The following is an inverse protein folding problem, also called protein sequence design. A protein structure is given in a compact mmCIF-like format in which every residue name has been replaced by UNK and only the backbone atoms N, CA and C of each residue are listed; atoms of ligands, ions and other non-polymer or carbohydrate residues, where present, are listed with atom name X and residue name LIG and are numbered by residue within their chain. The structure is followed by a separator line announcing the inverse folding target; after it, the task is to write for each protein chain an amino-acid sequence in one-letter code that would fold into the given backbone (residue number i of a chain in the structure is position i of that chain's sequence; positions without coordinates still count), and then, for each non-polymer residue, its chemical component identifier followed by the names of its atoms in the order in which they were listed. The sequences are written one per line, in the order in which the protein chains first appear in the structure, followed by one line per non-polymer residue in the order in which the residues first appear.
data_IF_186583639382
#
_entry.id   IF_186583639382
#
_cell.length_a   1.000
_cell.length_b   1.000
_cell.length_c   1.000
_cell.angle_alpha   90.00
_cell.angle_beta   90.00
_cell.angle_gamma   90.00
#
_symmetry.space_group_name_H-M   'P 1'
#
loop_
_entity.id
_entity.type
_entity.pdbx_description
1 polymer ?
#
# COMPACT_ATOMS: atom_id res chain seq x y z
N UNK A 1 17.29 20.88 7.27
CA UNK A 1 18.05 19.84 6.99
C UNK A 1 18.02 18.47 5.98
N UNK A 2 17.00 18.11 6.81
CA UNK A 2 15.87 16.73 6.25
C UNK A 2 15.73 17.00 4.63
N UNK A 3 14.69 17.95 4.74
CA UNK A 3 14.44 18.37 3.63
C UNK A 3 15.53 18.61 2.61
N UNK A 4 16.16 19.19 2.68
CA UNK A 4 17.31 18.92 1.27
C UNK A 4 17.69 17.28 1.06
N UNK A 5 18.09 16.74 2.51
CA UNK A 5 18.68 15.79 2.02
C UNK A 5 17.99 14.71 1.56
N UNK A 6 16.69 14.56 2.03
CA UNK A 6 15.70 13.94 0.94
C UNK A 6 14.89 14.02 -0.06
N UNK A 7 15.26 15.05 -0.25
CA UNK A 7 14.57 16.42 -1.64
C UNK A 7 15.42 16.07 -2.86
N UNK A 8 16.23 14.47 -3.37
CA UNK A 8 16.90 13.79 -3.92
C UNK A 8 16.73 12.69 -3.68
N UNK A 9 16.78 11.82 -5.17
CA UNK A 9 16.93 10.13 -4.71
C UNK A 9 18.41 9.84 -4.81
N UNK A 10 19.09 9.70 -3.64
CA UNK A 10 20.72 9.97 -3.83
C UNK A 10 20.41 7.83 -3.04
N UNK A 11 21.47 7.40 -3.64
CA UNK A 11 21.63 5.99 -3.10
C UNK A 11 21.98 6.25 -1.52
N UNK A 12 22.43 7.68 -1.19
CA UNK A 12 22.99 7.53 0.65
C UNK A 12 21.45 7.70 1.26
N UNK A 13 20.97 8.41 0.68
CA UNK A 13 19.22 8.29 1.42
C UNK A 13 18.83 7.10 1.57
N UNK A 14 18.76 6.05 0.29
CA UNK A 14 18.32 4.66 0.26
C UNK A 14 18.77 3.80 1.43
N UNK A 15 20.24 3.99 1.62
CA UNK A 15 21.07 2.78 2.49
C UNK A 15 20.39 3.69 3.75
N UNK A 16 20.19 5.26 4.58
CA UNK A 16 19.72 5.89 5.44
C UNK A 16 18.19 4.99 5.82
N UNK A 17 17.78 5.34 4.76
CA UNK A 17 16.16 4.54 4.79
C UNK A 17 16.23 3.27 5.26
N UNK A 18 16.54 2.33 4.51
CA UNK A 18 16.69 0.64 4.85
C UNK A 18 17.40 0.30 6.00
N UNK A 19 18.73 1.39 6.72
CA UNK A 19 18.73 1.29 8.42
C UNK A 19 17.99 1.84 9.24
N UNK A 20 17.62 2.24 9.05
CA UNK A 20 15.83 3.18 9.76
C UNK A 20 14.77 2.09 9.95
N UNK A 21 14.47 0.90 8.87
CA UNK A 21 13.71 0.12 8.52
C UNK A 21 14.17 -0.48 8.92
N UNK A 22 15.54 -1.38 9.11
CA UNK A 22 15.73 -1.90 9.66
C UNK A 22 16.05 -2.10 11.24
N UNK A 23 16.08 -0.95 11.92
CA UNK A 23 16.16 -0.67 13.19
C UNK A 23 14.59 -0.92 13.72
N UNK A 24 13.42 -0.31 13.55
CA UNK A 24 12.38 -1.05 13.41
C UNK A 24 11.51 -2.48 13.30
N UNK A 25 12.42 -2.66 12.61
CA UNK A 25 12.61 -4.57 12.46
C UNK A 25 12.84 -5.28 13.83
N UNK A 26 14.02 -4.82 13.98
CA UNK A 26 14.96 -5.04 15.43
C UNK A 26 13.98 -4.96 16.18
N UNK A 27 14.13 -3.61 16.71
CA UNK A 27 12.99 -3.19 17.58
C UNK A 27 11.62 -4.16 18.37
N UNK A 28 10.91 -4.75 17.11
CA UNK A 28 9.92 -5.61 17.24
C UNK A 28 10.71 -6.86 17.06
N UNK A 29 11.18 -7.60 16.91
CA UNK A 29 12.34 -9.09 16.82
C UNK A 29 12.67 -9.03 18.33
N UNK A 30 13.25 -7.78 18.94
CA UNK A 30 13.85 -7.44 20.53
C UNK A 30 12.87 -7.80 21.56
N UNK A 31 11.69 -7.29 21.40
CA UNK A 31 10.21 -7.09 21.99
C UNK A 31 9.98 -8.43 22.16
N UNK A 32 9.83 -8.98 20.78
CA UNK A 32 8.67 -10.21 20.92
C UNK A 32 9.67 -11.85 21.09
N UNK A 33 11.05 -11.09 21.33
CA UNK A 33 11.96 -12.45 21.79
C UNK A 33 12.50 -13.24 19.89
N UNK A 34 14.03 -12.91 19.83
CA UNK A 34 14.56 -13.55 18.58
C UNK A 34 14.33 -15.15 18.34
N UNK A 35 13.48 -15.81 16.96
CA UNK A 35 13.39 -16.73 17.15
C UNK A 35 13.64 -16.94 15.50
N UNK A 36 13.82 -18.71 14.51
CA UNK A 36 13.96 -18.58 13.29
C UNK A 36 13.00 -18.07 12.20
N UNK A 37 11.83 -17.91 13.04
CA UNK A 37 10.83 -17.69 12.21
C UNK A 37 10.88 -15.74 11.74
N UNK A 38 11.64 -15.01 13.15
CA UNK A 38 11.57 -13.54 12.48
C UNK A 38 13.25 -13.60 11.16
N UNK A 39 13.63 -14.44 11.41
CA UNK A 39 14.85 -14.65 9.88
C UNK A 39 13.58 -14.61 8.50
N UNK A 40 12.70 -14.73 8.72
CA UNK A 40 11.31 -15.34 7.54
C UNK A 40 10.65 -13.97 7.14
N UNK A 41 10.58 -13.52 8.89
CA UNK A 41 9.75 -11.95 8.52
C UNK A 41 10.78 -10.99 7.90
N UNK A 42 12.32 -10.84 8.23
CA UNK A 42 12.96 -10.32 7.85
C UNK A 42 12.88 -10.04 6.05
N UNK A 43 12.93 -11.69 5.63
CA UNK A 43 12.93 -11.61 4.22
C UNK A 43 11.47 -11.22 3.75
N UNK A 44 10.52 -11.32 4.14
CA UNK A 44 9.42 -10.95 3.05
C UNK A 44 9.29 -9.37 3.56
N UNK A 45 10.10 -8.69 5.03
CA UNK A 45 9.85 -7.31 5.38
C UNK A 45 10.57 -6.75 4.39
N UNK A 46 11.60 -6.95 3.66
CA UNK A 46 13.06 -6.60 2.67
C UNK A 46 12.21 -6.36 1.34
N UNK A 47 10.97 -7.79 0.87
CA UNK A 47 10.46 -7.98 -0.36
C UNK A 47 9.29 -6.79 -0.75
N UNK A 48 8.60 -6.47 0.32
CA UNK A 48 7.75 -5.50 0.38
C UNK A 48 9.02 -3.91 0.23
N UNK A 49 9.56 -4.04 1.11
CA UNK A 49 10.63 -2.61 1.25
C UNK A 49 10.94 -2.30 -0.84
N UNK A 50 11.35 -3.66 -1.30
CA UNK A 50 12.05 -3.53 -2.78
C UNK A 50 10.87 -3.27 -3.47
N UNK A 51 9.84 -4.21 -3.36
CA UNK A 51 8.16 -3.74 -4.50
C UNK A 51 7.77 -2.69 -4.05
N UNK A 52 7.56 -1.76 -3.05
CA UNK A 52 6.94 -0.61 -3.08
C UNK A 52 8.38 0.47 -4.07
N UNK A 53 9.83 0.39 -3.52
CA UNK A 53 10.39 0.89 -4.17
C UNK A 53 10.17 0.86 -5.99
N UNK A 54 10.45 -0.28 -6.16
CA UNK A 54 10.05 -0.75 -7.90
C UNK A 54 8.71 0.03 -8.37
N UNK A 55 8.17 -0.05 -7.48
CA UNK A 55 6.68 0.48 -8.04
C UNK A 55 6.85 2.06 -8.39
N UNK A 56 6.82 2.83 -7.23
CA UNK A 56 7.58 4.00 -7.21
C UNK A 56 8.43 4.81 -8.44
N UNK A 57 9.42 4.14 -8.59
CA UNK A 57 10.62 4.82 -9.29
C UNK A 57 10.38 3.85 -10.61
N UNK A 58 10.12 3.15 -10.94
CA UNK A 58 9.29 2.91 -12.38
C UNK A 58 8.15 3.85 -12.87
N UNK A 59 7.22 4.64 -12.34
CA UNK A 59 6.48 5.05 -12.67
C UNK A 59 5.81 6.12 -12.49
N UNK A 60 7.22 6.60 -11.46
CA UNK A 60 7.55 8.36 -11.38
C UNK A 60 5.98 9.22 -10.82
N UNK A 61 6.09 7.72 -9.48
CA UNK A 61 4.38 8.44 -8.67
C UNK A 61 4.31 9.89 -7.30
N UNK A 62 6.32 10.08 -8.35
CA UNK A 62 6.73 11.31 -7.13
C UNK A 62 7.52 12.10 -7.73
N UNK A 63 7.99 13.23 -7.35
CA UNK A 63 8.87 14.17 -8.13
C UNK A 63 10.09 13.42 -7.84
N UNK A 64 10.63 12.52 -8.00
CA UNK A 64 12.11 11.54 -7.91
C UNK A 64 13.18 12.26 -6.68
N UNK A 65 12.08 11.85 -5.66
CA UNK A 65 12.81 12.31 -4.00
C UNK A 65 12.66 11.12 -3.24
N UNK A 66 13.06 11.11 -1.78
CA UNK A 66 13.35 10.37 -1.11
C UNK A 66 11.97 10.46 -0.10
N UNK A 67 11.31 11.31 -0.28
CA UNK A 67 10.19 10.99 1.39
C UNK A 67 9.08 10.59 0.89
N UNK A 68 8.70 9.82 -0.19
CA UNK A 68 7.87 8.46 -0.39
C UNK A 68 8.51 7.39 0.59
N UNK A 69 9.91 6.66 0.26
CA UNK A 69 10.23 6.03 0.78
C UNK A 69 10.16 6.55 2.83
N UNK A 70 10.43 7.54 3.00
CA UNK A 70 10.66 8.08 4.42
C UNK A 70 9.09 8.03 5.09
N UNK A 71 8.07 7.93 4.10
CA UNK A 71 6.95 8.13 4.84
C UNK A 71 6.66 6.43 5.15
N UNK A 72 6.53 5.62 3.69
CA UNK A 72 5.91 4.56 4.23
C UNK A 72 7.26 3.52 5.62
N UNK A 73 8.19 4.15 5.58
CA UNK A 73 8.98 3.42 6.71
C UNK A 73 8.27 3.92 8.02
N UNK A 74 8.24 5.52 7.92
CA UNK A 74 7.94 5.59 9.56
C UNK A 74 6.40 5.50 9.62
N UNK A 75 5.27 4.92 8.81
CA UNK A 75 4.36 4.11 8.73
C UNK A 75 3.72 3.03 9.37
N UNK A 76 4.96 2.43 8.81
CA UNK A 76 5.28 1.35 9.26
C UNK A 76 5.85 1.45 10.56
N UNK A 77 6.73 1.68 10.81
CA UNK A 77 7.13 2.27 12.67
C UNK A 77 6.62 2.54 13.34
N UNK A 78 4.67 3.38 12.71
CA UNK A 78 4.31 3.86 13.85
C UNK A 78 3.13 2.84 14.23
N UNK A 79 3.38 1.29 13.68
CA UNK A 79 2.03 0.27 13.97
C UNK A 79 3.11 -0.74 13.81
N UNK A 80 3.84 -1.17 14.72
CA UNK A 80 4.89 -2.06 15.20
C UNK A 80 4.18 -3.59 14.32
N UNK A 81 2.56 -3.77 15.27
CA UNK A 81 2.26 -5.11 14.40
C UNK A 81 2.22 -5.50 13.43
N UNK A 82 2.40 -4.39 11.89
CA UNK A 82 2.29 -4.49 11.06
C UNK A 82 3.62 -5.48 10.18
N UNK A 83 4.19 -5.58 11.84
CA UNK A 83 5.48 -6.28 11.15
C UNK A 83 5.59 -7.90 11.48
N UNK A 84 4.68 -8.30 12.02
CA UNK A 84 4.52 -9.60 12.24
C UNK A 84 3.51 -10.47 11.25
N UNK A 85 3.69 -11.61 10.19
CA UNK A 85 3.45 -12.55 9.20
C UNK A 85 2.29 -12.68 9.49
N UNK A 86 1.03 -12.02 9.42
CA UNK A 86 -0.16 -12.36 9.32
C UNK A 86 -1.06 -12.80 8.14
N UNK A 87 -2.21 -13.45 7.56
CA UNK A 87 -2.94 -13.19 6.43
C UNK A 87 -2.96 -12.28 6.04
N UNK A 88 -2.95 -10.69 6.51
CA UNK A 88 -3.01 -9.27 6.00
C UNK A 88 -2.31 -9.02 5.44
N UNK A 89 -0.89 -9.72 5.93
CA UNK A 89 0.51 -9.14 5.70
C UNK A 89 0.83 -9.72 4.24
N UNK A 90 0.60 -11.05 3.71
CA UNK A 90 0.45 -11.99 2.36
C UNK A 90 -0.42 -11.51 1.92
N UNK A 91 -1.66 -10.89 2.03
CA UNK A 91 -2.74 -10.08 1.17
C UNK A 91 -1.96 -8.21 0.91
N UNK A 92 -1.68 -8.28 1.50
CA UNK A 92 -0.86 -6.76 1.49
C UNK A 92 0.86 -6.74 0.27
N UNK A 93 1.07 -7.99 0.54
CA UNK A 93 2.37 -8.25 -0.78
C UNK A 93 1.78 -8.60 -1.96
N UNK A 94 0.54 -9.29 -2.09
CA UNK A 94 0.05 -9.98 -3.22
C UNK A 94 -0.40 -8.42 -3.27
N UNK A 95 -1.10 -7.73 -2.73
CA UNK A 95 -1.87 -6.63 -3.28
C UNK A 95 -0.72 -5.35 -3.98
N UNK A 96 0.58 -5.27 -3.18
CA UNK A 96 1.46 -4.29 -4.11
C UNK A 96 1.62 -5.17 -5.62
N UNK A 97 1.97 -6.54 -5.26
CA UNK A 97 2.60 -7.18 -7.08
C UNK A 97 1.73 -6.95 -8.02
N UNK A 98 0.05 -6.87 -7.47
CA UNK A 98 -1.20 -6.66 -8.60
C UNK A 98 -1.01 -4.93 -8.88
N UNK A 99 -0.70 -4.20 -7.94
CA UNK A 99 -0.51 -2.38 -8.14
C UNK A 99 0.72 -2.57 -8.78
N UNK A 100 1.92 -2.88 -8.85
CA UNK A 100 3.10 -2.97 -9.77
C UNK A 100 2.50 -3.28 -11.04
N UNK A 101 1.60 -4.12 -11.43
CA UNK A 101 0.92 -4.44 -12.88
C UNK A 101 -0.30 -3.40 -13.22
N UNK A 102 -1.12 -3.04 -12.21
CA UNK A 102 -1.86 -1.92 -12.54
C UNK A 102 -1.01 -0.46 -12.82
N UNK A 103 0.08 -0.04 -12.06
CA UNK A 103 0.40 1.48 -12.53
C UNK A 103 1.35 1.32 -13.69
N UNK A 104 1.66 0.65 -13.98
CA UNK A 104 2.48 -0.15 -15.30
C UNK A 104 1.82 0.05 -16.58
N UNK A 105 0.05 0.04 -16.23
CA UNK A 105 -0.37 0.15 -17.44
C UNK A 105 -0.14 1.51 -17.97
N UNK A 106 0.43 2.72 -17.71
CA UNK A 106 0.86 3.82 -17.63
C UNK A 106 1.80 3.37 -19.46
N UNK A 107 2.83 2.73 -19.71
CA UNK A 107 2.95 2.02 -20.66
C UNK A 107 2.13 0.74 -21.39
N UNK A 108 1.80 1.47 -22.31
CA UNK A 108 1.08 0.80 -23.83
C UNK A 108 2.00 -1.01 -24.55
N UNK A 109 3.70 -0.73 -23.46
CA UNK A 109 4.00 -2.04 -23.78
C UNK A 109 3.59 -3.34 -23.13
N UNK A 110 3.14 -4.77 -24.08
CA UNK A 110 2.88 -6.15 -23.50
C UNK A 110 1.24 -5.74 -22.36
N UNK A 111 0.61 -4.89 -23.28
CA UNK A 111 -0.52 -4.52 -22.29
C UNK A 111 -1.65 -5.94 -21.95
N UNK A 112 -2.29 -6.53 -22.70
CA UNK A 112 -3.00 -7.84 -22.18
C UNK A 112 -1.94 -8.55 -21.17
N UNK A 113 -0.52 -8.90 -21.43
CA UNK A 113 -0.01 -9.84 -20.46
C UNK A 113 0.33 -8.80 -19.10
N UNK A 114 0.29 -7.43 -19.29
CA UNK A 114 0.14 -7.04 -17.72
C UNK A 114 -0.95 -6.82 -16.89
N UNK A 115 -2.06 -6.90 -17.97
CA UNK A 115 -3.64 -7.26 -17.54
C UNK A 115 -4.23 -8.28 -16.61
N UNK A 116 -3.12 -9.20 -17.93
CA UNK A 116 -3.41 -11.11 -17.27
C UNK A 116 -2.60 -11.32 -15.85
N UNK A 117 -1.84 -10.62 -16.10
CA UNK A 117 -1.19 -10.63 -14.44
C UNK A 117 -1.13 -10.17 -13.39
N UNK A 118 -2.12 -8.80 -13.36
CA UNK A 118 -3.12 -8.61 -12.57
C UNK A 118 -3.95 -8.98 -12.03
N UNK A 119 -4.92 -9.47 -13.17
CA UNK A 119 -5.70 -10.11 -12.82
C UNK A 119 -5.35 -11.47 -11.98
N UNK A 120 -4.27 -12.13 -12.33
CA UNK A 120 -3.89 -13.28 -11.50
C UNK A 120 -3.22 -13.16 -10.13
N UNK A 121 -2.43 -11.82 -9.63
CA UNK A 121 -2.46 -11.35 -8.70
C UNK A 121 -3.32 -10.57 -7.81
N UNK A 122 -4.47 -10.25 -8.42
CA UNK A 122 -5.54 -10.02 -7.57
C UNK A 122 -6.10 -11.30 -7.16
N UNK A 123 -6.47 -12.34 -8.25
CA UNK A 123 -6.85 -13.43 -8.02
C UNK A 123 -6.07 -14.38 -6.33
N UNK A 124 -4.86 -14.38 -6.59
CA UNK A 124 -4.50 -14.58 -5.26
C UNK A 124 -4.35 -13.58 -3.87
N UNK A 125 -4.73 -12.86 -4.53
CA UNK A 125 -5.10 -11.73 -3.49
C UNK A 125 -6.14 -12.03 -2.44
N UNK A 126 -7.10 -11.87 -3.44
CA UNK A 126 -8.28 -12.65 -2.78
C UNK A 126 -8.73 -13.69 -2.39
N UNK A 127 -7.88 -15.09 -2.59
CA UNK A 127 -7.89 -16.25 -1.97
C UNK A 127 -7.37 -15.91 -0.34
N UNK A 128 -6.67 -15.07 0.35
CA UNK A 128 -6.06 -14.95 1.03
C UNK A 128 -6.95 -13.51 2.17
N UNK A 129 -7.27 -12.69 1.26
CA UNK A 129 -8.32 -11.84 1.92
C UNK A 129 -9.46 -11.35 0.88
N UNK A 130 -10.44 -11.69 1.10
CA UNK A 130 -11.44 -11.69 0.18
C UNK A 130 -12.01 -10.55 -0.31
N UNK A 131 -11.92 -9.37 0.78
CA UNK A 131 -11.94 -8.00 0.33
C UNK A 131 -11.13 -7.04 -0.77
N UNK A 132 -9.75 -7.90 -1.24
CA UNK A 132 -9.37 -7.34 -1.94
C UNK A 132 -9.46 -7.47 -3.03
N UNK A 133 -10.80 -8.00 -3.73
CA UNK A 133 -11.37 -7.99 -4.77
C UNK A 133 -12.14 -6.90 -5.08
N UNK A 134 -11.94 -5.82 -4.35
CA UNK A 134 -12.48 -4.42 -3.96
C UNK A 134 -11.45 -4.08 -5.13
N UNK A 135 -10.42 -4.02 -5.07
CA UNK A 135 -9.36 -3.48 -6.14
C UNK A 135 -9.20 -3.60 -7.32
N UNK A 136 -10.09 -4.45 -7.58
CA UNK A 136 -10.07 -4.73 -9.31
C UNK A 136 -11.04 -3.49 -9.85
N UNK A 137 -11.10 -2.46 -9.30
CA UNK A 137 -11.55 -1.21 -9.35
C UNK A 137 -10.45 -0.38 -9.82
N UNK A 138 -9.38 -0.54 -9.39
CA UNK A 138 -8.17 0.33 -9.89
C UNK A 138 -7.62 -0.38 -10.87
N UNK A 139 -7.64 -1.76 -11.19
CA UNK A 139 -7.14 -2.16 -12.54
C UNK A 139 -8.14 -1.44 -14.06
N UNK A 140 -9.30 -1.53 -13.36
CA UNK A 140 -10.33 -1.20 -14.33
C UNK A 140 -10.15 0.50 -14.56
N UNK A 141 -10.41 1.22 -13.79
CA UNK A 141 -9.61 2.51 -13.56
C UNK A 141 -8.41 3.36 -14.34
N UNK A 142 -7.09 2.48 -13.96
CA UNK A 142 -6.20 2.19 -14.77
C UNK A 142 -6.14 2.39 -16.50
N UNK A 143 -6.93 0.99 -16.75
CA UNK A 143 -7.34 0.96 -18.19
C UNK A 143 -7.79 2.05 -18.76
N UNK A 144 -9.41 2.45 -18.18
CA UNK A 144 -9.81 3.38 -18.18
C UNK A 144 -8.81 5.06 -18.69
N UNK A 145 -8.17 5.25 -17.68
CA UNK A 145 -7.02 6.51 -17.21
C UNK A 145 -5.60 6.14 -18.77
N UNK A 146 -5.33 4.89 -19.00
CA UNK A 146 -3.95 5.04 -19.71
C UNK A 146 -3.88 4.22 -20.66
N UNK A 147 -5.02 2.87 -21.67
CA UNK A 147 -5.04 2.02 -22.58
C UNK A 147 -6.24 2.45 -23.23
N UNK A 148 -6.41 1.79 -24.17
CA UNK A 148 -7.56 2.04 -25.23
C UNK A 148 -8.31 0.81 -24.88
N UNK A 149 -10.07 1.10 -24.58
CA UNK A 149 -11.05 0.26 -24.27
C UNK A 149 -11.36 -0.73 -25.28
N UNK A 150 -11.07 -2.11 -25.03
CA UNK A 150 -11.41 -2.96 -26.32
C UNK A 150 -11.61 -4.16 -25.11
N UNK A 151 -12.80 -5.29 -25.57
CA UNK A 151 -13.46 -6.16 -25.74
C UNK A 151 -11.94 -7.13 -24.73
N UNK A 152 -10.70 -7.35 -25.40
CA UNK A 152 -9.92 -7.93 -25.32
C UNK A 152 -9.03 -7.45 -23.78
N UNK A 153 -8.84 -5.80 -23.08
CA UNK A 153 -8.13 -5.15 -22.19
C UNK A 153 -9.57 -5.54 -20.62
N UNK A 154 -10.64 -5.61 -21.41
CA UNK A 154 -11.92 -6.24 -20.85
C UNK A 154 -11.57 -7.36 -20.01
N UNK A 155 -11.43 -8.40 -21.05
CA UNK A 155 -11.63 -10.08 -20.67
C UNK A 155 -10.38 -10.03 -20.04
N UNK A 156 -9.50 -9.49 -20.33
CA UNK A 156 -8.26 -10.56 -20.10
C UNK A 156 -7.65 -10.68 -18.76
N UNK A 157 -8.22 -9.20 -17.65
CA UNK A 157 -8.12 -9.63 -16.27
C UNK A 157 -9.18 -10.12 -15.09
N UNK A 158 -9.76 -10.48 -16.40
CA UNK A 158 -11.46 -11.28 -15.48
C UNK A 158 -10.55 -13.31 -15.83
N UNK A 159 -10.41 -13.11 -17.22
CA UNK A 159 -9.69 -14.37 -17.34
C UNK A 159 -8.15 -14.65 -16.74
N UNK A 160 -7.18 -13.78 -16.04
CA UNK A 160 -6.33 -13.69 -15.35
C UNK A 160 -6.75 -14.01 -13.55
N UNK A 161 -7.96 -13.80 -13.37
CA UNK A 161 -8.25 -13.88 -11.96
C UNK A 161 -8.76 -14.89 -11.63
N UNK A 162 -9.24 -15.94 -13.03
CA UNK A 162 -10.12 -17.02 -12.29
C UNK A 162 -8.90 -18.23 -11.90
N UNK A 163 -7.67 -18.42 -12.66
CA UNK A 163 -6.68 -19.71 -12.64
C UNK A 163 -6.43 -19.82 -10.98
N UNK A 164 -6.53 -19.08 -10.34
CA UNK A 164 -6.17 -19.10 -8.84
C UNK A 164 -7.38 -19.67 -8.68
N UNK A 165 -8.46 -19.31 -8.68
CA UNK A 165 -9.96 -19.18 -8.38
C UNK A 165 -10.32 -20.86 -8.16
N UNK A 166 -10.07 -21.35 -9.49
CA UNK A 166 -10.50 -22.40 -10.26
C UNK A 166 -9.38 -23.55 -9.60
N UNK A 167 -7.99 -23.32 -9.28
CA UNK A 167 -6.90 -24.20 -8.63
C UNK A 167 -7.50 -24.43 -7.16
N UNK A 168 -8.20 -23.35 -6.83
CA UNK A 168 -8.33 -23.68 -5.22
C UNK A 168 -9.70 -23.75 -5.11
N UNK A 169 -10.81 -23.80 -5.67
CA UNK A 169 -12.23 -24.66 -5.85
C UNK A 169 -11.71 -26.12 -5.93
N UNK A 170 -10.86 -26.53 -6.99
CA UNK A 170 -10.62 -27.99 -7.13
C UNK A 170 -9.75 -28.56 -6.18
N UNK A 171 -9.07 -27.88 -5.25
CA UNK A 171 -8.67 -28.20 -3.95
C UNK A 171 -9.39 -28.41 -3.02
N UNK A 172 -10.18 -27.36 -2.99
CA UNK A 172 -11.47 -28.25 -1.90
C UNK A 172 -12.47 -28.75 -2.18
N UNK A 173 -13.00 -29.41 -3.36
CA UNK A 173 -13.96 -30.13 -3.39
C UNK A 173 -13.20 -31.57 -3.66
N UNK A 174 -11.70 -31.49 -3.93
CA UNK A 174 -10.93 -32.72 -3.88
C UNK A 174 -10.73 -33.31 -2.15
N UNK A 175 -10.51 -32.92 -1.44
CA UNK A 175 -10.13 -32.63 -0.11
C UNK A 175 -11.30 -32.87 1.01
N UNK A 176 -13.07 -32.57 0.30
CA UNK A 176 -14.18 -31.96 1.14
C UNK A 176 -14.04 -31.16 1.65
N UNK A 177 -13.77 -29.99 1.50
CA UNK A 177 -13.42 -28.72 2.26
C UNK A 177 -14.09 -27.77 1.48
N UNK A 178 -15.34 -27.62 0.86
CA UNK A 178 -16.20 -26.74 0.07
C UNK A 178 -16.30 -26.00 1.18
N UNK A 179 -16.71 -25.94 2.44
CA UNK A 179 -16.83 -24.44 3.66
C UNK A 179 -16.03 -23.56 3.26
N UNK A 180 -14.71 -23.83 3.15
CA UNK A 180 -13.71 -22.97 3.08
C UNK A 180 -13.84 -22.42 1.83
N UNK A 181 -14.17 -22.86 0.82
CA UNK A 181 -14.46 -22.20 -0.86
C UNK A 181 -15.56 -20.79 -0.39
N UNK A 182 -16.75 -21.73 -0.08
CA UNK A 182 -18.17 -20.84 0.40
C UNK A 182 -17.69 -19.47 1.59
N UNK A 183 -17.21 -19.98 2.30
CA UNK A 183 -16.52 -18.54 3.39
C UNK A 183 -16.04 -17.36 2.22
N UNK A 184 -15.57 -17.90 1.27
CA UNK A 184 -14.96 -16.64 0.48
C UNK A 184 -15.49 -15.60 0.02
N UNK A 185 -16.74 -16.02 0.06
CA UNK A 185 -17.72 -15.52 -0.74
C UNK A 185 -19.05 -14.85 0.37
N UNK A 186 -18.53 -15.02 1.84
CA UNK A 186 -19.28 -15.00 2.94
C UNK A 186 -18.99 -13.60 3.43
N UNK A 187 -19.65 -12.29 3.28
CA UNK A 187 -19.02 -10.98 3.51
C UNK A 187 -19.74 -10.52 5.19
N UNK A 188 -18.76 -10.98 6.14
CA UNK A 188 -19.78 -10.28 7.37
C UNK A 188 -19.95 -8.71 7.25
N UNK A 189 -20.90 -8.30 7.70
CA UNK A 189 -21.05 -7.03 7.75
C UNK A 189 -21.28 -6.58 9.23
N UNK A 190 -19.95 -6.08 9.40
CA UNK A 190 -19.68 -5.71 11.43
C UNK A 190 -19.16 -4.80 11.31
N UNK A 191 -19.65 -2.63 11.44
CA UNK A 191 -18.68 -2.24 11.26
C UNK A 191 -18.41 -1.91 12.68
N UNK A 192 -17.31 -2.16 13.56
CA UNK A 192 -17.19 -1.60 14.73
C UNK A 192 -15.38 -1.26 15.22
N UNK A 193 -15.73 0.09 14.98
CA UNK A 193 -14.48 0.98 15.12
C UNK A 193 -13.80 0.71 16.36
N UNK A 194 -14.18 0.22 17.43
CA UNK A 194 -13.70 0.36 18.95
C UNK A 194 -12.12 0.23 18.86
N UNK A 195 -11.74 -0.43 18.10
CA UNK A 195 -10.38 -1.44 18.40
C UNK A 195 -8.87 -0.18 18.01
N UNK A 196 -9.28 0.97 17.02
CA UNK A 196 -8.54 1.88 16.98
C UNK A 196 -9.05 3.10 17.82
N UNK A 197 -9.70 3.03 18.73
CA UNK A 197 -9.75 3.97 19.52
C UNK A 197 -9.11 4.07 20.70
N UNK A 198 -8.36 2.85 20.73
CA UNK A 198 -6.96 3.36 21.78
C UNK A 198 -5.85 4.15 21.63
N UNK A 199 -5.76 4.35 22.76
CA UNK A 199 -4.77 5.50 22.97
C UNK A 199 -3.30 5.59 21.70
N UNK A 200 -2.48 4.21 21.71
CA UNK A 200 -1.74 4.16 20.91
C UNK A 200 -2.14 3.94 19.40
N UNK A 201 -3.25 3.98 19.04
CA UNK A 201 -3.37 4.13 18.00
C UNK A 201 -4.03 5.29 17.19
N UNK A 202 -5.03 5.96 18.05
CA UNK A 202 -5.96 7.24 17.86
C UNK A 202 -5.05 8.03 17.50
N UNK A 203 -3.87 8.53 18.36
CA UNK A 203 -3.15 9.15 17.91
C UNK A 203 -2.31 9.39 16.47
N UNK A 204 -1.73 8.50 16.18
CA UNK A 204 -1.21 8.58 14.97
C UNK A 204 -2.10 8.50 13.83
N UNK A 205 -3.23 8.36 13.82
CA UNK A 205 -4.05 7.52 12.64
C UNK A 205 -4.79 9.05 12.69
N UNK A 206 -5.16 10.01 13.65
CA UNK A 206 -5.75 10.88 13.51
C UNK A 206 -4.30 11.58 12.52
N UNK A 207 -3.48 11.86 13.05
CA UNK A 207 -2.56 13.30 12.88
C UNK A 207 -1.98 13.02 10.98
N UNK A 208 -1.91 11.62 11.31
CA UNK A 208 -1.87 10.77 9.14
C UNK A 208 -2.76 11.56 8.76
N UNK A 209 -4.36 11.20 9.15
CA UNK A 209 -5.48 11.84 8.64
C UNK A 209 -5.35 13.16 8.23
N UNK A 210 -4.92 14.05 9.03
CA UNK A 210 -5.02 15.72 9.43
C UNK A 210 -3.60 15.55 8.27
N UNK A 211 -2.49 15.23 8.03
CA UNK A 211 -1.86 15.61 6.78
C UNK A 211 -2.05 14.97 5.60
N UNK A 212 -3.17 13.59 5.71
CA UNK A 212 -3.19 13.24 4.79
C UNK A 212 -4.16 14.55 4.21
N UNK A 213 -5.22 14.65 4.56
CA UNK A 213 -6.43 15.99 4.10
C UNK A 213 -5.80 17.32 3.43
N UNK A 214 -4.47 17.51 4.29
CA UNK A 214 -3.64 18.60 4.21
C UNK A 214 -2.90 18.56 2.86
N UNK A 215 -2.36 17.19 2.60
CA UNK A 215 -1.92 17.38 1.33
C UNK A 215 -2.90 16.96 0.20
N UNK A 216 -3.85 16.44 0.42
CA UNK A 216 -5.13 16.27 -0.91
C UNK A 216 -5.34 17.74 -1.06
N UNK A 217 -6.04 18.64 -0.04
CA UNK A 217 -6.74 20.03 -0.45
C UNK A 217 -5.59 20.44 -1.20
N UNK A 218 -3.96 20.77 -0.71
CA UNK A 218 -3.15 21.42 -1.44
C UNK A 218 -2.77 20.83 -2.96
N UNK A 219 -2.60 19.69 -3.11
CA UNK A 219 -2.28 18.98 -4.80
C UNK A 219 -3.21 18.54 -5.55
N UNK A 220 -4.46 18.40 -4.84
CA UNK A 220 -5.10 17.45 -5.82
C UNK A 220 -5.73 19.08 -6.65
N UNK A 221 -6.12 19.73 -6.76
CA UNK A 221 -6.71 21.25 -7.28
C UNK A 221 -5.70 21.44 -8.50
N UNK A 222 -4.10 21.97 -7.66
CA UNK A 222 -2.71 22.20 -9.08
C UNK A 222 -2.63 21.13 -9.79
N UNK A 223 -2.78 19.76 -9.14
CA UNK A 223 -2.99 18.79 -10.38
C UNK A 223 -3.75 18.55 -11.19
N UNK A 224 -4.97 18.76 -11.09
CA UNK A 224 -6.17 18.30 -11.75
C UNK A 224 -6.50 19.30 -13.17
N UNK A 225 -6.10 20.41 -12.25
CA UNK A 225 -6.08 22.04 -13.19
C UNK A 225 -4.98 21.58 -14.50
N UNK A 226 -4.13 20.92 -14.18
CA UNK A 226 -3.43 20.39 -15.49
C UNK A 226 -2.98 18.94 -16.57
N UNK A 227 -3.44 19.66 -17.90
CA UNK A 227 -3.57 18.31 -18.29
C UNK A 227 -1.72 18.21 -18.82
N UNK A 228 -1.50 16.77 -17.89
CA UNK A 228 -0.33 16.12 -17.95
C UNK A 228 -0.62 14.15 -17.68
N UNK A 229 0.46 13.59 -18.27
CA UNK A 229 0.59 11.93 -17.67
C UNK A 229 0.50 12.16 -16.00
N UNK A 230 0.90 13.45 -15.51
CA UNK A 230 0.67 13.41 -13.87
C UNK A 230 -0.56 12.88 -13.57
N UNK A 231 -1.37 13.86 -13.95
CA UNK A 231 -2.64 13.84 -13.24
C UNK A 231 -3.18 12.34 -13.59
N UNK A 232 -3.23 11.87 -14.85
CA UNK A 232 -3.62 10.60 -14.67
C UNK A 232 -3.65 9.67 -13.28
N UNK A 233 -2.21 9.59 -13.59
CA UNK A 233 -1.44 8.74 -12.10
C UNK A 233 -1.68 9.29 -10.75
N UNK A 234 -2.59 10.76 -10.72
CA UNK A 234 -2.56 11.15 -9.36
C UNK A 234 -4.60 10.51 -9.47
N UNK A 235 -4.68 10.99 -10.27
CA UNK A 235 -6.18 9.99 -10.52
C UNK A 235 -6.25 8.69 -10.04
N UNK A 236 -5.86 7.89 -10.15
CA UNK A 236 -5.04 6.94 -10.36
C UNK A 236 -4.84 6.28 -8.60
N UNK A 237 -4.19 7.30 -7.82
CA UNK A 237 -3.83 7.25 -6.55
C UNK A 237 -4.51 7.78 -5.58
N UNK A 238 -5.61 8.51 -6.35
CA UNK A 238 -6.87 9.07 -5.34
C UNK A 238 -8.03 7.99 -5.25
N UNK A 239 -8.03 6.84 -6.26
CA UNK A 239 -9.05 6.07 -6.63
C UNK A 239 -8.71 4.87 -5.27
N UNK A 240 -7.20 4.57 -5.45
CA UNK A 240 -6.32 3.96 -4.64
C UNK A 240 -6.49 3.92 -3.13
N UNK A 241 -6.56 5.27 -3.00
CA UNK A 241 -6.53 5.93 -1.28
C UNK A 241 -8.38 5.63 -0.87
N UNK A 242 -8.75 5.84 -1.92
CA UNK A 242 -10.86 5.54 -1.86
C UNK A 242 -10.75 3.58 -1.64
N UNK A 243 -10.24 3.17 -2.18
CA UNK A 243 -10.32 1.60 -2.08
C UNK A 243 -10.07 1.45 -0.63
N UNK A 244 -8.75 1.76 -0.84
CA UNK A 244 -7.70 1.05 0.67
C UNK A 244 -8.51 1.89 1.89
N UNK A 245 -9.44 2.82 2.28
CA UNK A 245 -10.14 3.20 3.11
C UNK A 245 -11.21 2.54 3.10
N UNK A 246 -12.12 2.19 2.12
CA UNK A 246 -13.36 1.25 1.88
C UNK A 246 -12.65 -0.38 2.09
N UNK A 247 -11.80 -0.79 2.52
CA UNK A 247 -11.47 -2.28 2.37
C UNK A 247 -11.13 -2.22 4.00
N UNK A 248 -10.38 -1.10 4.44
CA UNK A 248 -9.77 -1.49 6.08
C UNK A 248 -11.04 -1.09 6.43
N UNK A 249 -11.95 -0.87 5.95
CA UNK A 249 -13.55 -0.01 6.92
C UNK A 249 -14.19 -1.59 6.79
N UNK A 250 -14.14 -2.67 5.93
CA UNK A 250 -14.54 -3.80 5.74
C UNK A 250 -14.79 -4.65 6.37
N UNK A 251 -13.15 -4.71 7.12
CA UNK A 251 -12.33 -6.22 7.23
C UNK A 251 -13.25 -6.25 8.73
N UNK A 252 -13.49 -7.63 9.33
CA UNK A 252 -14.50 -7.81 10.31
C UNK A 252 -13.06 -8.25 11.62
N UNK A 253 -12.15 -8.88 11.60
CA UNK A 253 -11.30 -8.96 12.54
C UNK A 253 -9.98 -8.32 12.60
N UNK A 254 -10.72 -6.53 13.20
CA UNK A 254 -10.01 -5.90 13.25
C UNK A 254 -8.73 -5.88 13.70
N UNK A 255 -7.28 -6.20 12.80
CA UNK A 255 -6.59 -6.07 13.02
C UNK A 255 -5.35 -4.42 12.57
N UNK A 256 -4.37 -4.26 13.83
CA UNK A 256 -3.49 -3.10 12.96
C UNK A 256 -2.68 -3.57 11.36
N UNK A 257 -2.90 -4.72 11.54
CA UNK A 257 -1.66 -5.15 10.22
C UNK A 257 -2.64 -4.51 8.99
N UNK A 258 -3.71 -4.33 8.85
CA UNK A 258 -4.73 -4.11 8.16
C UNK A 258 -4.37 -2.65 7.54
N UNK A 259 -3.72 -1.77 7.78
CA UNK A 259 -3.58 -0.56 7.57
C UNK A 259 -2.83 -0.92 6.75
N UNK A 260 -2.17 -1.67 6.76
CA UNK A 260 -1.10 -1.99 5.39
C UNK A 260 -1.32 -1.39 4.00
N UNK A 261 -2.82 -1.58 3.93
CA UNK A 261 -3.27 -1.74 2.00
C UNK A 261 -3.51 -0.48 2.29
N UNK A 262 -3.41 1.08 3.06
CA UNK A 262 -3.61 2.32 3.28
C UNK A 262 -1.91 2.89 2.86
N UNK A 263 -1.04 2.49 3.27
CA UNK A 263 0.00 2.61 3.49
C UNK A 263 1.16 3.10 2.35
N UNK A 264 0.67 2.45 1.26
CA UNK A 264 1.00 2.86 -0.44
C UNK A 264 0.43 3.99 -0.88
N UNK A 265 -0.93 4.40 -1.43
CA UNK A 265 -1.47 5.72 -1.08
C UNK A 265 -0.91 6.40 -0.01
N UNK A 266 -0.92 7.12 1.00
CA UNK A 266 -0.59 7.46 1.69
C UNK A 266 0.85 8.14 1.44
N UNK A 267 1.53 7.21 1.40
CA UNK A 267 3.25 7.99 1.33
C UNK A 267 3.21 8.42 0.31
N UNK A 268 2.27 7.92 -1.18
CA UNK A 268 2.21 9.38 -2.22
C UNK A 268 2.03 10.04 -1.91
N UNK A 269 1.15 10.28 -1.39
CA UNK A 269 0.31 10.95 -0.67
C UNK A 269 0.61 12.72 -0.26
N UNK A 270 1.26 11.96 0.71
CA UNK A 270 2.09 12.79 1.91
C UNK A 270 3.12 13.57 1.14
N UNK A 271 3.80 12.51 0.62
CA UNK A 271 4.96 12.92 0.03
C UNK A 271 4.76 14.67 -1.40
N UNK A 272 3.75 14.54 -2.20
CA UNK A 272 3.00 14.80 -3.35
C UNK A 272 2.69 16.30 -2.78
N UNK A 273 2.30 16.26 -1.11
CA UNK A 273 1.74 17.30 -0.50
C UNK A 273 3.24 18.07 -0.02
N UNK A 274 3.86 17.73 0.79
CA UNK A 274 5.35 18.07 1.08
C UNK A 274 6.29 18.83 0.22
N UNK A 275 6.00 18.10 -1.37
CA UNK A 275 6.78 19.10 -2.43
C UNK A 275 6.61 20.31 -2.25
N UNK A 276 4.98 20.60 -2.19
CA UNK A 276 4.18 21.60 -2.95
C UNK A 276 4.91 22.79 -1.38
N UNK A 277 5.26 22.33 -0.29
CA UNK A 277 5.93 23.63 0.37
C UNK A 277 7.03 23.92 0.11
N UNK A 278 7.09 25.65 -0.17
CA UNK A 278 8.12 26.49 -0.42
C UNK A 278 9.00 26.38 0.43
N UNK A 279 8.19 26.81 1.82
CA UNK A 279 9.61 26.92 2.60
C UNK A 279 10.18 26.25 3.44
N UNK A 280 10.86 25.57 3.25
CA UNK A 280 11.79 23.87 3.62
C UNK A 280 12.13 23.97 4.85
N UNK A 281 12.28 25.08 6.11
CA UNK A 281 11.82 24.87 7.33
C UNK A 281 10.53 24.10 7.74
N UNK A 282 9.60 24.88 7.60
CA UNK A 282 8.15 23.99 7.54
C UNK A 282 8.34 22.71 7.39
N UNK A 283 8.54 21.97 5.94
CA UNK A 283 9.08 20.25 5.78
C UNK A 283 10.05 19.99 6.74
N UNK A 284 11.03 20.47 7.26
CA UNK A 284 11.84 20.12 8.22
C UNK A 284 11.02 19.49 9.64
N UNK A 285 10.34 20.59 10.42
CA UNK A 285 9.28 20.84 10.96
C UNK A 285 8.46 19.70 11.00
N UNK A 286 7.22 19.40 9.76
CA UNK A 286 6.59 18.50 9.87
C UNK A 286 7.36 17.00 10.00
N UNK A 287 8.55 17.12 9.40
CA UNK A 287 9.45 15.04 9.18
C UNK A 287 9.60 15.14 10.36
N UNK A 288 10.51 16.13 11.41
CA UNK A 288 10.63 15.61 12.69
C UNK A 288 9.44 15.57 13.47
N UNK A 289 8.34 16.00 13.65
CA UNK A 289 7.55 16.13 13.87
C UNK A 289 6.63 14.29 13.69
N UNK A 290 6.66 13.74 12.38
CA UNK A 290 6.59 12.78 11.85
C UNK A 290 7.36 11.45 12.48
N UNK A 291 8.84 12.01 12.43
CA UNK A 291 9.62 10.50 12.93
C UNK A 291 9.21 10.42 14.55
N UNK A 292 9.37 11.80 15.41
CA UNK A 292 9.29 11.42 16.79
C UNK A 292 7.80 10.86 17.06
N UNK A 293 6.95 11.12 16.52
CA UNK A 293 5.87 10.32 16.16
C UNK A 293 5.55 8.95 16.18
N UNK A 294 6.42 8.20 14.89
CA UNK A 294 6.32 7.11 14.93
C UNK A 294 7.40 6.43 15.87
N UNK A 295 8.38 7.29 16.20
CA UNK A 295 9.08 5.93 17.45
C UNK A 295 8.60 6.60 18.59
N UNK A 296 7.54 7.48 19.08
CA UNK A 296 6.46 7.20 20.46
C UNK A 296 5.48 6.41 20.56
N UNK A 297 5.06 5.99 19.02
CA UNK A 297 3.55 5.68 18.97
C UNK A 297 4.43 3.61 19.11
N UNK A 298 5.68 3.75 18.83
CA UNK A 298 6.11 2.22 19.22
C UNK A 298 6.33 1.84 20.26
N UNK A 299 6.76 2.47 21.82
CA UNK A 299 6.58 2.88 22.99
C UNK A 299 5.50 2.66 23.69
N UNK A 300 4.57 2.96 23.16
CA UNK A 300 2.70 2.90 23.53
C UNK A 300 2.59 2.15 23.23
#
# INVERSE_FOLDING_TARGET
MLANFFGKSKPVNFVVLFTLFLCYFLMVTFSNGFSLDSLKELFWFIVIFSVFNFIIAKNNLTFDNSYAFLFYVLLIGSFSEVIQLNNTFYANITSLLFLRKVYSLKSSKNTLHKLFDGGLWLGISFLIEPLTACFAILLYASIYLHQRFTYQTLLTPIIGFFPPLFLYFTYCFWYDKMELFTQLFKWKDQLNFDFYLSNKYLIPIILIGVLMIFSLLMKTPKTLSIKNTFRKSWILVLIHLACSVFIVGLINERQVSELQFLFFPTAIVLTNGIELIERKWLVDVLLIVFVTLSFVSFFL
#
